data_IF_077126981370
#
_entry.id   IF_077126981370
#
_cell.length_a   1.000
_cell.length_b   1.000
_cell.length_c   1.000
_cell.angle_alpha   90.00
_cell.angle_beta   90.00
_cell.angle_gamma   90.00
#
_symmetry.space_group_name_H-M   'P 1'
#
loop_
_entity.id
_entity.type
_entity.pdbx_description
1 polymer ?
#
# COMPACT_ATOMS: atom_id res chain seq x y z
N UNK A 1 25.12 4.72 -6.54
CA UNK A 1 24.63 4.93 -5.22
C UNK A 1 23.13 5.08 -5.23
N UNK A 2 22.64 4.10 -4.75
CA UNK A 2 21.14 4.42 -4.36
C UNK A 2 20.56 5.87 -3.71
N UNK A 3 19.50 6.07 -4.37
CA UNK A 3 19.31 7.60 -4.25
C UNK A 3 18.34 7.83 -2.88
N UNK A 4 19.07 8.24 -2.17
CA UNK A 4 18.65 8.05 -0.52
C UNK A 4 17.16 8.91 -0.91
N UNK A 5 16.06 8.66 -0.80
CA UNK A 5 15.17 9.55 -0.82
C UNK A 5 14.56 9.42 1.09
N UNK A 6 14.71 11.06 1.48
CA UNK A 6 14.35 11.06 3.06
C UNK A 6 12.68 11.11 2.66
N UNK A 7 12.13 10.51 3.91
CA UNK A 7 11.24 10.55 4.41
C UNK A 7 10.16 11.97 4.30
N UNK A 8 8.94 12.22 4.10
CA UNK A 8 8.23 13.16 3.88
C UNK A 8 8.20 13.49 5.26
N UNK A 9 7.79 15.29 5.38
CA UNK A 9 7.38 15.85 6.69
C UNK A 9 6.74 15.36 7.31
N UNK A 10 5.85 15.45 8.52
CA UNK A 10 5.26 14.65 9.46
C UNK A 10 4.26 13.44 9.52
N UNK A 11 5.45 12.81 8.49
CA UNK A 11 4.99 11.33 9.14
C UNK A 11 5.66 10.38 10.24
N UNK A 12 4.54 9.69 10.65
CA UNK A 12 4.94 8.97 11.86
C UNK A 12 5.40 7.93 11.82
N UNK A 13 5.45 6.67 12.94
CA UNK A 13 6.41 5.19 12.90
C UNK A 13 5.88 4.29 12.04
N UNK A 14 4.53 4.77 11.79
CA UNK A 14 4.23 3.47 10.55
C UNK A 14 4.61 3.99 9.01
N UNK A 15 3.80 5.45 9.22
CA UNK A 15 4.53 6.02 7.34
C UNK A 15 5.55 5.72 7.47
N UNK A 16 7.07 6.52 8.35
CA UNK A 16 7.96 6.05 8.19
C UNK A 16 8.77 5.09 7.80
N UNK A 17 7.82 3.63 8.55
CA UNK A 17 8.79 2.41 8.52
C UNK A 17 8.16 1.85 6.96
N UNK A 18 7.42 2.35 6.24
CA UNK A 18 5.99 1.75 5.09
C UNK A 18 7.54 2.73 4.11
N UNK A 19 7.55 3.93 3.94
CA UNK A 19 8.62 4.81 3.01
C UNK A 19 9.76 4.42 2.99
N UNK A 20 10.59 3.82 4.36
CA UNK A 20 11.75 3.40 4.19
C UNK A 20 11.96 2.44 3.97
N UNK A 21 10.87 1.48 3.84
CA UNK A 21 11.09 0.06 3.33
C UNK A 21 10.82 -0.15 1.64
N UNK A 22 10.05 0.84 1.01
CA UNK A 22 9.46 0.36 -0.51
C UNK A 22 10.81 1.01 -1.09
N UNK A 23 11.69 2.62 -0.71
CA UNK A 23 12.59 3.38 -0.81
C UNK A 23 14.01 2.85 -0.77
N UNK A 24 14.04 1.77 0.07
CA UNK A 24 15.37 1.22 0.65
C UNK A 24 15.68 -0.12 -0.88
N UNK A 25 14.06 -0.68 -1.49
CA UNK A 25 13.90 -1.85 -2.19
C UNK A 25 13.87 -1.41 -3.64
N UNK A 26 13.08 -0.21 -3.81
CA UNK A 26 13.15 0.45 -5.09
C UNK A 26 13.50 1.52 -5.34
N UNK A 27 13.66 2.02 -6.76
CA UNK A 27 13.85 3.11 -7.30
C UNK A 27 12.36 3.81 -7.99
N UNK A 28 12.08 5.26 -7.53
CA UNK A 28 10.80 5.48 -8.11
C UNK A 28 10.60 7.00 -8.60
N UNK A 29 10.26 6.61 -9.53
CA UNK A 29 9.50 8.10 -10.06
C UNK A 29 8.58 9.18 -9.25
N UNK A 30 9.07 10.28 -9.39
CA UNK A 30 8.06 11.67 -8.86
C UNK A 30 6.76 11.65 -8.53
N UNK A 31 6.18 10.82 -9.47
CA UNK A 31 4.37 10.36 -9.17
C UNK A 31 4.61 9.19 -7.99
N UNK A 32 4.96 8.04 -8.41
CA UNK A 32 5.60 7.21 -7.38
C UNK A 32 5.94 7.03 -6.13
N UNK A 33 6.87 8.01 -6.15
CA UNK A 33 7.07 8.97 -4.80
C UNK A 33 5.60 9.51 -4.10
N UNK A 34 5.32 10.57 -4.72
CA UNK A 34 3.87 11.00 -4.38
C UNK A 34 2.77 9.91 -3.78
N UNK A 35 2.37 9.00 -4.98
CA UNK A 35 1.90 7.58 -4.30
C UNK A 35 1.89 7.09 -3.31
N UNK A 36 3.38 6.80 -3.21
CA UNK A 36 4.33 5.93 -1.88
C UNK A 36 4.01 7.15 -0.59
N UNK A 37 3.95 8.48 -0.42
CA UNK A 37 3.75 9.68 0.09
C UNK A 37 2.22 9.54 0.67
N UNK A 38 1.11 9.35 0.47
CA UNK A 38 0.06 9.38 0.46
C UNK A 38 -0.59 7.71 0.85
N UNK A 39 0.05 6.89 0.47
CA UNK A 39 0.07 5.76 1.03
C UNK A 39 0.78 5.49 2.57
N UNK A 40 1.85 6.40 2.75
CA UNK A 40 3.14 6.74 4.22
C UNK A 40 1.49 7.23 5.38
N UNK A 41 1.03 8.50 4.89
CA UNK A 41 -0.13 9.38 5.77
C UNK A 41 -0.90 8.53 5.93
N UNK A 42 -1.72 7.51 4.89
CA UNK A 42 -2.70 6.84 5.15
C UNK A 42 -2.17 5.55 6.13
N UNK A 43 -1.23 5.56 5.98
CA UNK A 43 -0.59 4.21 7.05
C UNK A 43 -1.17 4.58 8.64
N UNK A 44 -0.39 6.19 8.67
CA UNK A 44 -0.35 6.55 10.26
C UNK A 44 -1.28 7.22 10.41
N UNK A 45 -2.53 7.22 9.92
CA UNK A 45 -4.10 7.70 10.11
C UNK A 45 -4.58 6.32 10.38
N UNK A 46 -4.52 5.17 9.73
CA UNK A 46 -5.10 3.82 10.22
C UNK A 46 -4.27 3.34 12.09
N UNK A 47 -2.72 3.80 11.83
CA UNK A 47 -2.44 3.47 13.16
C UNK A 47 -3.08 4.37 14.34
N UNK A 48 -3.68 5.52 13.93
CA UNK A 48 -3.92 6.38 14.89
C UNK A 48 -5.37 5.73 15.41
N UNK A 49 -6.17 5.84 14.22
CA UNK A 49 -7.66 5.19 14.08
C UNK A 49 -7.93 3.92 15.25
N UNK A 50 -7.03 3.19 14.86
CA UNK A 50 -6.55 1.74 15.67
C UNK A 50 -6.39 2.02 17.28
N UNK A 51 -5.24 2.75 17.35
CA UNK A 51 -5.15 3.27 18.57
C UNK A 51 -6.24 3.78 19.55
N UNK A 52 -6.83 4.53 19.01
CA UNK A 52 -8.51 4.98 19.33
C UNK A 52 -9.46 3.45 20.16
N UNK A 53 -9.44 2.87 18.91
CA UNK A 53 -10.26 1.72 18.88
C UNK A 53 -9.96 0.96 19.70
N UNK A 54 -8.88 0.32 20.19
CA UNK A 54 -8.01 0.19 21.26
C UNK A 54 -8.17 0.62 22.75
N UNK A 55 -8.17 1.61 22.77
CA UNK A 55 -8.35 2.51 24.01
C UNK A 55 -10.08 2.09 24.23
N UNK A 56 -10.75 2.45 23.57
CA UNK A 56 -11.98 3.23 23.89
C UNK A 56 -12.80 1.78 23.76
N UNK A 57 -12.42 0.87 23.12
CA UNK A 57 -13.54 -0.35 22.63
C UNK A 57 -14.42 -0.51 21.67
N UNK A 58 -14.44 -1.35 20.85
CA UNK A 58 -15.61 -1.59 19.64
C UNK A 58 -16.68 -1.35 19.90
N UNK A 59 -17.26 -1.40 21.13
CA UNK A 59 -18.18 -1.16 21.37
C UNK A 59 -18.08 -0.40 22.51
N UNK A 60 -18.95 1.18 22.79
CA UNK A 60 -18.73 1.56 24.24
C UNK A 60 -19.92 2.22 24.93
N UNK A 61 -20.77 2.29 25.61
CA UNK A 61 -21.46 2.91 25.97
C UNK A 61 -21.48 4.51 25.95
N UNK A 62 -20.39 5.11 26.19
CA UNK A 62 -19.99 6.32 25.69
C UNK A 62 -20.53 7.04 24.03
N UNK A 63 -20.80 6.09 23.47
CA UNK A 63 -21.34 5.80 21.88
C UNK A 63 -22.86 6.00 21.82
N UNK A 64 -23.58 5.26 23.25
CA UNK A 64 -25.11 5.01 23.04
C UNK A 64 -25.47 3.72 22.84
N UNK A 65 -24.42 2.50 23.17
CA UNK A 65 -24.57 1.44 22.60
C UNK A 65 -24.02 1.06 21.25
N UNK A 66 -23.41 2.11 20.47
CA UNK A 66 -23.34 1.73 18.97
C UNK A 66 -21.86 1.64 18.77
N UNK A 67 -21.34 0.87 18.11
CA UNK A 67 -19.97 0.56 17.31
C UNK A 67 -19.05 1.96 17.33
N UNK A 68 -18.26 1.79 18.13
CA UNK A 68 -17.23 2.68 17.49
C UNK A 68 -17.15 3.66 16.51
N UNK A 69 -17.42 4.81 16.21
CA UNK A 69 -17.17 5.85 14.99
C UNK A 69 -15.64 5.29 13.92
N UNK A 70 -14.94 5.37 15.26
CA UNK A 70 -13.66 5.11 14.18
C UNK A 70 -13.54 3.77 13.05
N UNK A 71 -14.45 2.71 13.85
CA UNK A 71 -14.52 1.26 13.05
C UNK A 71 -14.69 1.29 11.62
N UNK A 72 -15.91 2.01 11.05
CA UNK A 72 -15.93 2.87 9.54
C UNK A 72 -15.26 3.24 8.93
N UNK A 73 -14.16 4.11 9.81
CA UNK A 73 -13.17 5.36 9.01
C UNK A 73 -11.98 4.01 8.94
N UNK A 74 -11.29 2.62 9.95
CA UNK A 74 -9.97 2.37 9.80
C UNK A 74 -10.54 1.64 8.67
N UNK A 75 -11.79 1.08 8.19
CA UNK A 75 -12.28 -0.08 7.33
C UNK A 75 -11.84 0.87 5.62
N UNK A 76 -12.24 2.14 5.88
CA UNK A 76 -12.34 2.77 4.87
C UNK A 76 -10.96 3.40 4.43
N UNK A 77 -10.12 3.19 5.01
CA UNK A 77 -8.50 4.10 5.02
C UNK A 77 -7.52 2.76 4.20
N UNK A 78 -7.81 2.02 5.32
CA UNK A 78 -7.64 0.32 4.93
C UNK A 78 -7.83 -0.16 3.68
N UNK A 79 -8.70 0.63 2.83
CA UNK A 79 -8.99 -0.24 1.34
C UNK A 79 -8.70 1.15 0.83
N UNK A 80 -8.12 2.65 0.94
CA UNK A 80 -7.61 3.48 0.25
C UNK A 80 -6.61 3.04 -0.05
N UNK A 81 -5.93 2.44 1.65
CA UNK A 81 -4.45 1.87 1.63
C UNK A 81 -4.20 0.94 0.44
N UNK A 82 -4.79 -0.21 0.48
CA UNK A 82 -4.64 -1.21 -0.62
C UNK A 82 -4.64 -0.77 -2.07
N UNK A 83 -5.62 0.01 -2.49
CA UNK A 83 -5.68 1.06 -3.49
C UNK A 83 -4.35 1.50 -4.00
N UNK A 84 -3.62 2.65 -3.08
CA UNK A 84 -2.38 2.91 -3.25
C UNK A 84 -1.46 2.17 -3.48
N UNK A 85 -1.58 1.12 -2.74
CA UNK A 85 -0.21 0.23 -2.84
C UNK A 85 -0.82 -0.42 -4.23
N UNK A 86 -1.79 -0.79 -4.56
CA UNK A 86 -1.97 -1.61 -5.59
C UNK A 86 -1.40 -0.55 -6.73
N UNK A 87 -1.97 0.48 -7.07
CA UNK A 87 -1.23 1.79 -7.79
C UNK A 87 0.25 2.02 -7.78
N UNK A 88 0.96 2.13 -6.74
CA UNK A 88 2.13 1.94 -6.94
C UNK A 88 2.84 0.75 -7.62
N UNK A 89 1.85 -0.34 -7.98
CA UNK A 89 2.51 -1.76 -8.83
C UNK A 89 2.20 -1.34 -10.04
N UNK A 90 1.47 -0.46 -10.44
CA UNK A 90 0.84 -0.18 -11.91
C UNK A 90 2.33 0.67 -12.61
N UNK A 91 3.05 -0.31 -13.67
CA UNK A 91 4.22 0.51 -14.42
C UNK A 91 3.59 2.03 -15.24
N UNK A 92 3.98 3.03 -14.71
CA UNK A 92 3.89 4.39 -15.42
C UNK A 92 4.16 3.71 -17.04
N UNK A 93 3.13 3.82 -18.09
CA UNK A 93 2.85 3.16 -19.00
C UNK A 93 4.40 4.27 -20.12
N UNK A 94 5.50 3.58 -19.90
CA UNK A 94 6.71 3.71 -21.09
C UNK A 94 6.89 2.48 -21.61
N UNK A 95 6.55 1.00 -21.52
CA UNK A 95 7.28 0.36 -21.72
C UNK A 95 6.24 -0.08 -23.08
N UNK A 96 7.24 0.19 -24.12
CA UNK A 96 6.97 -0.10 -25.37
C UNK A 96 7.28 -1.66 -25.41
N UNK A 97 6.16 -1.68 -26.26
CA UNK A 97 6.54 -3.67 -26.73
C UNK A 97 7.26 -3.51 -27.49
N UNK A 98 8.23 -3.96 -27.28
CA UNK A 98 9.75 -4.64 -27.81
C UNK A 98 10.46 -5.45 -27.22
N UNK A 99 10.87 -6.95 -27.51
CA UNK A 99 11.63 -7.55 -27.42
C UNK A 99 12.86 -7.36 -26.61
N UNK A 100 13.59 -7.80 -25.91
CA UNK A 100 14.44 -8.13 -25.21
C UNK A 100 14.88 -9.72 -24.68
N UNK A 101 15.32 -10.67 -24.50
CA UNK A 101 16.36 -11.79 -24.17
C UNK A 101 16.94 -11.59 -23.06
N UNK A 102 17.35 -11.00 -22.06
CA UNK A 102 18.45 -10.55 -21.47
C UNK A 102 18.34 -11.06 -19.95
N UNK A 103 19.48 -11.66 -19.51
CA UNK A 103 19.56 -12.66 -18.39
C UNK A 103 19.72 -11.59 -17.10
N UNK A 104 18.84 -11.45 -16.67
CA UNK A 104 18.37 -10.41 -15.70
C UNK A 104 18.96 -10.35 -14.23
N UNK A 105 20.06 -9.62 -14.20
CA UNK A 105 20.93 -9.48 -13.02
C UNK A 105 19.78 -8.78 -11.73
N UNK A 106 19.13 -9.60 -11.05
CA UNK A 106 18.65 -9.22 -9.53
C UNK A 106 17.76 -8.00 -9.71
N UNK A 107 17.29 -7.69 -10.78
CA UNK A 107 16.07 -6.32 -10.69
C UNK A 107 14.62 -7.14 -10.88
N UNK A 108 14.67 -7.99 -10.50
CA UNK A 108 13.67 -9.30 -10.35
C UNK A 108 11.92 -8.48 -10.05
N UNK A 109 11.76 -7.30 -10.69
CA UNK A 109 9.95 -6.96 -10.40
C UNK A 109 9.32 -8.52 -10.74
N UNK A 110 8.77 -8.93 -9.76
CA UNK A 110 7.71 -10.00 -10.14
C UNK A 110 6.44 -10.10 -10.98
N UNK A 111 6.96 -10.47 -12.23
CA UNK A 111 6.57 -10.60 -13.16
C UNK A 111 5.12 -10.82 -12.64
N UNK A 112 4.18 -10.43 -13.63
CA UNK A 112 2.25 -10.83 -13.16
C UNK A 112 2.16 -11.94 -13.09
N UNK A 113 2.01 -12.72 -12.12
CA UNK A 113 0.71 -13.92 -12.15
C UNK A 113 -0.25 -13.49 -12.16
N UNK A 114 -0.96 -13.33 -13.15
CA UNK A 114 -2.41 -13.07 -13.30
C UNK A 114 -3.15 -13.83 -12.73
N UNK A 115 -4.08 -13.55 -11.56
CA UNK A 115 -5.29 -14.11 -11.03
C UNK A 115 -6.21 -14.20 -11.85
N UNK A 116 -5.84 -15.49 -12.45
CA UNK A 116 -6.94 -16.29 -13.41
C UNK A 116 -7.93 -17.63 -12.98
N UNK A 117 -8.86 -17.10 -12.56
CA UNK A 117 -9.68 -17.89 -11.58
C UNK A 117 -10.01 -19.17 -12.22
N UNK A 118 -9.47 -20.52 -11.27
CA UNK A 118 -9.42 -22.05 -11.70
C UNK A 118 -11.15 -22.17 -11.57
N UNK A 119 -11.81 -22.21 -12.60
CA UNK A 119 -13.17 -23.00 -12.54
C UNK A 119 -12.93 -23.33 -14.03
N UNK A 120 -12.37 -24.43 -14.76
CA UNK A 120 -12.24 -25.07 -15.93
C UNK A 120 -13.41 -26.47 -15.52
N UNK A 121 -14.09 -25.87 -15.89
CA UNK A 121 -15.41 -27.12 -16.17
C UNK A 121 -14.86 -28.35 -16.96
N UNK A 122 -14.41 -29.21 -16.21
CA UNK A 122 -14.14 -30.95 -16.46
C UNK A 122 -15.50 -32.02 -16.38
N UNK A 123 -16.30 -31.76 -17.61
CA UNK A 123 -17.46 -33.21 -17.48
C UNK A 123 -17.38 -33.95 -18.70
N UNK A 124 -17.45 -35.29 -18.89
CA UNK A 124 -16.65 -36.17 -18.87
C UNK A 124 -16.14 -37.10 -20.05
#
# INVERSE_FOLDING_TARGET
MAEVHRAPAGLRARGKRLWSSVTADFELDEHELALLEDAARTADLIAQLQERIDRDGVMTEAYGGRAHPCLGEVRQQRLALARLLVALRVPSGEESDEDDDEPVRRSGRPQRRGMRGIYAVGNP
#
